data_IF_628627956921
#
_entry.id   IF_628627956921
#
_cell.length_a   1.000
_cell.length_b   1.000
_cell.length_c   1.000
_cell.angle_alpha   90.00
_cell.angle_beta   90.00
_cell.angle_gamma   90.00
#
_symmetry.space_group_name_H-M   'P 1'
#
loop_
_entity.id
_entity.type
_entity.pdbx_description
1 polymer ?
#
# COMPACT_ATOMS: atom_id res chain seq x y z
N UNK A 1 3.70 3.67 30.86
CA UNK A 1 4.50 3.78 29.64
C UNK A 1 4.90 5.50 29.47
N UNK A 2 6.16 5.83 29.74
CA UNK A 2 6.50 7.40 30.06
C UNK A 2 6.33 8.21 28.34
N UNK A 3 5.34 8.81 28.24
CA UNK A 3 5.25 9.22 26.95
C UNK A 3 6.32 10.17 26.16
N UNK A 4 7.27 10.55 27.08
CA UNK A 4 8.65 11.32 27.17
C UNK A 4 9.46 10.27 25.87
N UNK A 5 10.18 9.23 25.89
CA UNK A 5 11.01 8.45 24.88
C UNK A 5 10.31 8.32 23.62
N UNK A 6 10.68 9.54 22.84
CA UNK A 6 10.76 9.14 21.16
C UNK A 6 11.53 7.90 20.30
N UNK A 7 10.74 6.89 20.79
CA UNK A 7 11.35 5.66 20.06
C UNK A 7 12.15 5.72 18.80
N UNK A 8 13.24 5.86 18.68
CA UNK A 8 13.75 5.58 17.29
C UNK A 8 13.38 4.74 16.40
N UNK A 9 12.32 3.90 16.78
CA UNK A 9 11.69 2.79 16.07
C UNK A 9 10.43 2.69 16.25
N UNK A 10 9.42 2.36 15.29
CA UNK A 10 8.20 2.03 15.44
C UNK A 10 8.05 0.40 15.80
N UNK A 11 8.94 -0.14 15.11
CA UNK A 11 9.04 -2.08 15.10
C UNK A 11 9.45 -2.45 16.64
N UNK A 12 10.87 -1.66 17.35
CA UNK A 12 11.16 -2.17 18.46
C UNK A 12 11.12 -1.32 19.79
N UNK A 13 11.88 -1.55 20.65
CA UNK A 13 12.35 -0.50 21.89
C UNK A 13 13.51 0.61 21.54
N UNK A 14 14.30 -0.12 20.86
CA UNK A 14 15.44 0.69 20.56
C UNK A 14 15.11 2.06 19.80
N UNK A 15 15.91 3.10 20.71
CA UNK A 15 16.04 4.38 20.79
C UNK A 15 17.00 5.39 19.22
N UNK A 16 17.61 4.54 18.91
CA UNK A 16 18.71 5.25 17.91
C UNK A 16 18.84 4.31 16.99
N UNK A 17 19.67 3.08 16.43
CA UNK A 17 19.61 2.40 15.48
C UNK A 17 19.61 0.81 15.80
N UNK A 18 18.90 -0.11 15.23
CA UNK A 18 18.23 -1.39 14.96
C UNK A 18 18.19 -1.87 13.61
N UNK A 19 18.15 -2.72 13.23
CA UNK A 19 18.09 -4.10 12.25
C UNK A 19 16.55 -4.16 11.84
N UNK A 20 16.26 -3.42 12.37
CA UNK A 20 14.73 -3.90 12.27
C UNK A 20 13.99 -3.54 10.54
N UNK A 21 14.95 -2.40 9.92
CA UNK A 21 14.98 -2.55 8.06
C UNK A 21 15.15 -3.86 7.54
N UNK A 22 16.44 -4.36 8.06
CA UNK A 22 16.54 -5.28 7.19
C UNK A 22 15.55 -6.86 7.82
N UNK A 23 15.52 -6.87 9.02
CA UNK A 23 14.37 -7.82 9.47
C UNK A 23 12.88 -8.12 9.33
N UNK A 24 12.35 -6.76 9.29
CA UNK A 24 10.89 -6.69 9.58
C UNK A 24 10.77 -6.61 7.72
N UNK A 25 11.43 -6.77 6.85
CA UNK A 25 10.06 -6.85 5.59
C UNK A 25 10.81 -8.28 4.96
N UNK A 26 9.75 -8.87 3.98
CA UNK A 26 10.19 -10.07 4.02
C UNK A 26 11.43 -9.97 2.55
N UNK A 27 11.99 -11.05 2.58
CA UNK A 27 13.30 -11.38 1.54
C UNK A 27 12.55 -11.43 0.18
N UNK A 28 11.28 -12.63 -0.07
CA UNK A 28 10.45 -12.86 -0.99
C UNK A 28 9.93 -11.65 -1.36
N UNK A 29 10.11 -10.69 -2.53
CA UNK A 29 9.19 -9.66 -3.59
C UNK A 29 8.57 -10.61 -4.11
N UNK A 30 7.13 -9.64 -4.36
CA UNK A 30 6.28 -9.75 -4.96
C UNK A 30 6.37 -10.17 -6.47
N UNK A 31 5.51 -10.37 -7.33
CA UNK A 31 5.87 -10.86 -8.82
C UNK A 31 5.20 -9.96 -9.51
N UNK A 32 5.75 -9.25 -10.63
CA UNK A 32 5.32 -8.38 -11.62
C UNK A 32 4.63 -8.95 -12.78
N UNK A 33 2.94 -8.71 -12.60
CA UNK A 33 2.03 -9.49 -13.42
C UNK A 33 1.01 -8.33 -14.37
N UNK A 34 0.78 -8.77 -15.29
CA UNK A 34 0.14 -8.34 -16.39
C UNK A 34 -1.76 -8.33 -15.78
N UNK A 35 -2.68 -7.30 -14.97
CA UNK A 35 -3.78 -7.43 -15.18
C UNK A 35 -4.63 -6.60 -15.83
N UNK A 36 -5.84 -7.57 -16.31
CA UNK A 36 -6.44 -7.25 -17.15
C UNK A 36 -7.19 -5.54 -16.93
N UNK A 37 -7.54 -5.10 -17.41
CA UNK A 37 -7.89 -3.42 -17.37
C UNK A 37 -7.50 -2.81 -15.99
N UNK A 38 -6.13 -2.95 -15.93
CA UNK A 38 -5.23 -2.87 -14.60
C UNK A 38 -4.47 -2.42 -15.13
N UNK A 39 -3.39 -2.90 -16.18
CA UNK A 39 -2.27 -2.97 -16.54
C UNK A 39 -1.33 -4.12 -15.81
N UNK A 40 0.16 -3.36 -15.53
CA UNK A 40 0.82 -3.93 -14.88
C UNK A 40 0.67 -3.98 -13.02
N UNK A 41 1.17 -5.10 -12.20
CA UNK A 41 0.68 -4.83 -10.90
C UNK A 41 1.29 -6.04 -9.98
N UNK A 42 1.28 -6.26 -8.77
CA UNK A 42 2.33 -7.15 -7.91
C UNK A 42 1.19 -7.85 -7.40
N UNK A 43 1.55 -9.60 -7.64
CA UNK A 43 1.25 -10.56 -7.69
C UNK A 43 1.99 -11.34 -6.14
N UNK A 44 1.45 -11.34 -4.98
CA UNK A 44 1.68 -12.17 -3.84
C UNK A 44 2.86 -13.63 -3.95
N UNK A 45 3.49 -14.07 -3.48
CA UNK A 45 4.13 -15.09 -3.87
C UNK A 45 4.63 -15.54 -2.38
N UNK A 46 4.25 -16.76 -2.35
CA UNK A 46 4.83 -17.38 -1.05
C UNK A 46 5.44 -18.65 -2.01
N UNK A 47 5.94 -18.50 -0.06
CA UNK A 47 7.41 -19.81 0.19
C UNK A 47 7.42 -21.05 -0.67
N UNK A 48 6.11 -21.58 -0.87
CA UNK A 48 5.56 -22.41 -1.26
C UNK A 48 4.15 -22.11 -1.78
N UNK A 49 3.78 -22.77 -3.16
CA UNK A 49 2.52 -22.88 -3.86
C UNK A 49 1.10 -22.95 -2.83
N UNK A 50 0.13 -22.31 -3.10
CA UNK A 50 -1.03 -22.15 -2.44
C UNK A 50 -1.35 -22.35 -1.27
N UNK A 51 0.05 -21.76 0.15
CA UNK A 51 -0.20 -21.30 1.22
C UNK A 51 -0.09 -19.87 1.25
N UNK A 52 -0.29 -19.11 2.44
CA UNK A 52 -0.18 -17.63 2.72
C UNK A 52 0.63 -17.16 2.52
N UNK A 53 1.02 -16.22 1.47
CA UNK A 53 2.14 -15.52 1.23
C UNK A 53 2.42 -14.17 2.43
N UNK A 54 1.41 -13.69 2.32
CA UNK A 54 1.58 -12.20 3.74
C UNK A 54 0.32 -12.71 4.67
N UNK A 55 0.52 -13.04 5.98
CA UNK A 55 -0.98 -12.61 7.16
C UNK A 55 -0.91 -11.55 7.72
N UNK A 56 -1.89 -11.18 7.90
CA UNK A 56 -2.38 -9.48 8.57
C UNK A 56 -1.35 -9.32 9.51
N UNK A 57 -1.26 -8.16 9.09
CA UNK A 57 -0.43 -7.76 9.76
C UNK A 57 1.38 -7.31 9.47
N UNK A 58 1.77 -8.42 8.77
CA UNK A 58 2.51 -8.82 8.37
C UNK A 58 3.09 -7.57 7.20
N UNK A 59 4.19 -6.82 7.61
CA UNK A 59 4.80 -6.15 6.59
C UNK A 59 5.19 -6.81 5.39
N UNK A 60 5.22 -5.88 4.44
CA UNK A 60 5.19 -6.85 2.86
C UNK A 60 6.69 -6.47 1.97
N UNK A 61 6.60 -4.94 2.50
CA UNK A 61 8.33 -4.17 2.05
C UNK A 61 7.67 -2.38 2.37
N UNK A 62 8.80 -1.79 1.87
CA UNK A 62 9.20 -0.37 2.24
C UNK A 62 8.84 0.40 0.33
N UNK A 63 8.25 1.20 0.49
CA UNK A 63 7.76 1.85 -0.65
C UNK A 63 8.76 3.05 -1.19
N UNK A 64 9.75 2.85 -1.82
CA UNK A 64 10.79 4.21 -2.13
C UNK A 64 10.41 4.86 -3.43
N UNK A 65 10.65 6.14 -3.44
CA UNK A 65 11.01 7.16 -4.24
C UNK A 65 11.79 8.38 -3.55
N UNK A 66 11.06 9.43 -4.81
CA UNK A 66 11.82 10.83 -4.40
C UNK A 66 10.94 11.61 -3.27
N UNK A 67 11.25 11.83 -2.20
CA UNK A 67 10.53 12.96 -1.28
C UNK A 67 11.13 14.00 -1.55
N UNK A 68 10.22 14.94 -2.22
CA UNK A 68 9.97 16.45 -3.11
C UNK A 68 8.41 17.19 -1.40
N UNK A 69 8.96 18.71 -1.71
CA UNK A 69 8.11 19.38 -1.05
C UNK A 69 6.73 18.95 -1.40
N UNK A 70 5.16 19.52 -0.71
CA UNK A 70 4.02 19.23 -0.72
C UNK A 70 3.97 20.23 -2.04
N UNK A 71 2.59 19.81 -2.78
CA UNK A 71 2.17 20.52 -3.82
C UNK A 71 3.18 20.76 -4.90
N UNK A 72 4.43 19.83 -5.36
CA UNK A 72 5.15 19.78 -6.25
C UNK A 72 3.92 18.97 -7.35
N UNK A 73 3.58 18.04 -7.20
CA UNK A 73 2.87 17.29 -7.86
C UNK A 73 1.36 17.28 -7.25
N UNK A 74 0.25 17.90 -8.41
CA UNK A 74 -0.97 18.38 -7.69
C UNK A 74 -1.63 16.64 -7.94
N UNK A 75 -1.89 16.39 -9.49
CA UNK A 75 -2.64 15.54 -9.79
C UNK A 75 -2.02 14.64 -10.30
N UNK A 76 -0.80 13.64 -9.96
CA UNK A 76 0.09 12.88 -10.38
C UNK A 76 -0.54 11.24 -9.67
N UNK A 77 -0.32 10.44 -10.69
CA UNK A 77 -0.99 9.11 -10.22
C UNK A 77 0.21 8.18 -9.66
N UNK A 78 1.54 8.92 -9.46
CA UNK A 78 2.49 8.18 -9.03
C UNK A 78 3.11 9.29 -7.91
N UNK A 79 2.17 9.86 -6.49
CA UNK A 79 2.32 10.82 -5.55
C UNK A 79 1.75 9.68 -4.49
N UNK A 80 2.41 9.85 -3.32
CA UNK A 80 1.64 9.49 -2.09
C UNK A 80 2.03 10.49 -1.14
N UNK A 81 1.26 11.40 -0.36
CA UNK A 81 1.77 12.11 0.54
C UNK A 81 2.40 11.18 2.01
N UNK A 82 3.13 12.04 2.56
CA UNK A 82 3.70 11.12 3.43
C UNK A 82 3.49 11.99 4.50
N UNK A 83 2.34 11.26 5.62
CA UNK A 83 1.51 11.84 6.75
C UNK A 83 2.41 11.49 7.85
N UNK A 84 2.88 12.27 8.68
CA UNK A 84 3.71 11.72 9.90
C UNK A 84 2.40 12.06 11.68
N UNK A 85 2.32 11.12 11.69
CA UNK A 85 1.23 10.50 12.96
C UNK A 85 1.95 11.45 14.46
N UNK A 86 3.44 11.27 14.14
CA UNK A 86 3.52 12.22 15.50
C UNK A 86 3.60 13.58 15.42
N UNK A 87 3.23 14.30 14.14
CA UNK A 87 2.59 16.01 14.77
C UNK A 87 1.15 15.87 14.95
N UNK A 88 0.66 16.48 16.07
CA UNK A 88 -0.95 16.77 16.03
C UNK A 88 -1.48 18.25 15.16
N UNK A 89 -2.38 18.39 14.35
CA UNK A 89 -2.95 16.69 14.22
C UNK A 89 -1.69 16.31 13.08
N UNK A 90 -2.34 15.02 13.15
CA UNK A 90 -0.95 14.24 11.88
C UNK A 90 -1.59 14.63 10.50
N UNK A 91 0.18 15.36 9.98
CA UNK A 91 0.46 16.24 9.02
C UNK A 91 1.09 15.68 8.25
N UNK A 92 0.55 15.83 6.82
CA UNK A 92 1.36 15.60 5.61
C UNK A 92 2.51 16.30 5.30
N UNK A 93 3.61 16.00 5.34
CA UNK A 93 5.06 16.69 5.45
C UNK A 93 5.74 16.82 4.30
N UNK A 94 5.45 15.91 3.17
CA UNK A 94 5.97 15.90 1.96
C UNK A 94 5.43 14.86 1.13
N UNK A 95 6.04 14.52 -0.01
CA UNK A 95 4.93 13.75 -1.37
C UNK A 95 6.75 12.63 -1.39
N UNK A 96 5.62 11.87 -1.76
CA UNK A 96 6.86 10.63 -2.12
C UNK A 96 6.67 9.97 -3.65
N UNK A 97 7.01 10.72 -4.50
CA UNK A 97 7.13 10.55 -6.18
C UNK A 97 7.91 9.54 -6.88
N UNK A 98 7.40 8.33 -6.89
CA UNK A 98 7.67 6.88 -7.11
C UNK A 98 7.59 7.47 -8.70
N UNK A 99 7.18 7.91 -9.36
CA UNK A 99 7.42 8.06 -11.30
C UNK A 99 8.66 7.96 -11.68
N UNK A 100 9.72 8.61 -11.28
CA UNK A 100 11.02 8.39 -12.00
C UNK A 100 12.03 7.19 -11.23
N UNK A 101 11.73 7.15 -10.08
CA UNK A 101 12.94 6.28 -9.36
C UNK A 101 11.92 5.85 -8.57
N UNK A 102 12.27 4.54 -7.78
CA UNK A 102 11.35 3.60 -6.78
C UNK A 102 11.90 2.24 -7.24
N UNK A 103 10.92 1.56 -6.62
CA UNK A 103 10.69 0.16 -6.28
C UNK A 103 9.51 -0.37 -7.03
N UNK A 104 9.71 -2.23 -6.88
CA UNK A 104 8.31 -2.24 -7.46
C UNK A 104 7.32 -1.91 -7.38
N UNK A 105 6.92 -1.63 -5.66
CA UNK A 105 5.93 -1.17 -4.98
C UNK A 105 5.06 0.06 -5.70
N UNK A 106 5.51 0.57 -6.79
CA UNK A 106 5.25 2.00 -7.43
C UNK A 106 3.92 1.04 -8.52
N UNK A 107 4.13 -0.38 -8.54
CA UNK A 107 3.11 -0.73 -9.37
C UNK A 107 1.91 -1.64 -8.63
N UNK A 108 1.49 -1.44 -7.45
CA UNK A 108 0.71 -1.85 -6.60
C UNK A 108 -1.01 -1.27 -7.31
N UNK A 109 -1.94 -1.82 -7.54
CA UNK A 109 -2.94 -1.70 -8.05
C UNK A 109 -3.34 -0.78 -6.88
N UNK A 110 -5.32 -0.32 -7.47
CA UNK A 110 -5.98 0.09 -6.42
C UNK A 110 -6.99 -1.19 -6.50
N UNK A 111 -7.77 -0.98 -5.25
CA UNK A 111 -8.70 -1.44 -4.63
C UNK A 111 -10.02 -0.71 -4.02
N UNK A 112 -10.84 -0.78 -3.78
CA UNK A 112 -12.03 0.03 -2.67
C UNK A 112 -11.61 -0.93 -1.55
N UNK A 113 -11.43 -2.35 -1.65
CA UNK A 113 -11.16 -3.18 -0.50
C UNK A 113 -9.86 -4.06 -0.83
N UNK A 114 -8.85 -3.04 -0.60
CA UNK A 114 -7.74 -3.35 -0.65
C UNK A 114 -6.90 -4.48 0.25
N UNK A 115 -5.58 -4.90 -0.02
CA UNK A 115 -5.14 -6.37 1.01
C UNK A 115 -4.16 -5.90 1.42
N UNK A 116 -3.26 -4.50 1.15
CA UNK A 116 -2.23 -3.83 1.92
C UNK A 116 -2.63 -2.25 2.05
N UNK A 117 -2.06 -1.92 2.92
CA UNK A 117 -1.71 -0.33 3.27
C UNK A 117 -0.76 -0.04 3.12
N UNK A 118 -0.55 1.13 3.20
CA UNK A 118 0.28 2.27 2.99
C UNK A 118 0.87 2.76 4.44
N UNK A 119 1.65 2.86 5.42
CA UNK A 119 1.61 2.86 6.23
C UNK A 119 3.72 3.76 6.50
N UNK A 120 3.53 5.31 7.12
CA UNK A 120 4.71 6.08 7.06
C UNK A 120 4.61 5.39 8.66
N UNK A 121 5.94 5.35 8.49
CA UNK A 121 6.61 4.68 10.45
C UNK A 121 8.12 5.09 10.13
N UNK A 122 8.68 5.62 11.24
CA UNK A 122 9.88 5.59 12.00
C UNK A 122 10.78 4.31 11.79
N UNK A 123 11.69 3.69 11.38
CA UNK A 123 12.59 2.73 11.41
C UNK A 123 14.00 2.98 11.37
N UNK A 124 14.69 3.06 13.04
CA UNK A 124 16.19 3.25 12.64
C UNK A 124 16.49 4.88 12.29
N UNK A 125 15.39 5.31 13.31
CA UNK A 125 15.20 6.64 12.92
C UNK A 125 15.49 7.60 11.89
N UNK A 126 15.25 6.66 11.27
CA UNK A 126 14.45 7.20 9.53
C UNK A 126 12.78 6.98 9.00
N UNK A 127 12.23 7.69 8.99
CA UNK A 127 10.76 7.93 8.48
C UNK A 127 10.96 6.89 6.84
N UNK A 128 10.23 6.35 6.90
CA UNK A 128 9.69 5.24 5.85
C UNK A 128 8.33 5.16 5.15
N UNK A 129 7.93 4.66 4.13
CA UNK A 129 6.61 4.53 3.68
C UNK A 129 6.84 2.91 3.52
N UNK A 130 6.37 2.26 4.89
CA UNK A 130 6.28 0.45 4.99
C UNK A 130 4.65 0.26 3.82
N UNK A 131 4.93 -0.90 3.30
CA UNK A 131 3.85 -1.75 3.27
C UNK A 131 2.95 -2.80 4.16
N UNK A 132 1.46 -2.97 4.75
CA UNK A 132 1.33 -3.93 5.74
C UNK A 132 0.08 -4.12 5.02
N UNK A 133 0.59 -5.84 5.40
CA UNK A 133 -0.57 -6.72 5.31
C UNK A 133 -2.40 -6.14 6.06
N UNK A 134 -2.66 -5.69 5.17
CA UNK A 134 -4.21 -5.23 6.04
C UNK A 134 -5.51 -6.97 6.43
N UNK A 135 -5.38 -7.58 5.96
CA UNK A 135 -5.70 -9.30 5.92
C UNK A 135 -4.74 -10.09 5.30
N UNK A 136 -4.88 -11.55 5.56
CA UNK A 136 -4.17 -12.44 4.75
C UNK A 136 -4.58 -12.31 3.54
N UNK A 137 -3.30 -12.87 2.54
CA UNK A 137 -2.68 -12.23 1.32
C UNK A 137 -2.67 -13.80 0.99
N UNK A 138 -3.44 -14.65 0.01
CA UNK A 138 -2.40 -16.01 -0.06
C UNK A 138 -1.52 -16.15 -1.62
N UNK A 139 -1.16 -16.58 -1.79
CA UNK A 139 -0.23 -16.70 -3.21
C UNK A 139 -1.12 -16.94 -4.39
N UNK A 140 -0.63 -16.02 -5.02
CA UNK A 140 -1.23 -16.02 -6.55
C UNK A 140 -1.78 -14.59 -6.26
N UNK A 141 -2.56 -13.91 -5.26
CA UNK A 141 -2.90 -12.82 -5.27
C UNK A 141 -2.39 -11.92 -5.47
N UNK A 142 -3.52 -10.67 -6.08
CA UNK A 142 -3.08 -9.42 -6.91
C UNK A 142 -3.05 -8.49 -5.02
N UNK A 143 -1.90 -8.12 -4.82
CA UNK A 143 -1.20 -7.20 -3.70
C UNK A 143 -2.32 -5.59 -3.91
N UNK A 144 -3.03 -5.20 -3.58
CA UNK A 144 -3.57 -4.20 -3.72
C UNK A 144 -3.83 -2.65 -2.69
N UNK A 145 -3.94 -1.05 -2.68
CA UNK A 145 -3.63 -0.60 -1.87
C UNK A 145 -4.93 0.43 -2.25
N UNK A 146 -5.39 1.61 -1.38
CA UNK A 146 -6.49 2.72 -1.72
C UNK A 146 -5.67 3.79 -1.85
N UNK A 147 -6.17 4.34 -3.16
CA UNK A 147 -5.76 5.44 -3.55
C UNK A 147 -5.87 6.82 -2.97
N UNK A 148 -7.23 6.67 -2.59
CA UNK A 148 -7.94 7.77 -2.50
C UNK A 148 -9.46 7.40 -3.12
N UNK A 149 -10.01 8.59 -3.01
CA UNK A 149 -11.80 8.86 -3.79
C UNK A 149 -11.11 9.61 -5.01
N UNK A 150 -10.60 10.38 -4.78
CA UNK A 150 -10.73 11.66 -5.92
C UNK A 150 -9.81 11.34 -7.00
N UNK A 151 -9.00 9.53 -7.02
CA UNK A 151 -8.35 8.96 -7.43
C UNK A 151 -9.23 9.15 -9.15
N UNK A 152 -10.19 8.77 -9.13
CA UNK A 152 -10.61 7.94 -10.17
C UNK A 152 -11.21 9.09 -10.46
N UNK A 153 -11.39 9.44 -12.17
CA UNK A 153 -12.56 10.32 -12.32
C UNK A 153 -14.32 9.56 -12.36
N UNK A 154 -14.67 9.68 -13.59
CA UNK A 154 -15.81 8.77 -13.33
C UNK A 154 -16.01 7.18 -13.14
N UNK A 155 -15.19 6.42 -12.84
CA UNK A 155 -15.50 4.87 -12.95
C UNK A 155 -14.46 4.00 -12.43
N UNK A 156 -14.14 3.77 -10.95
CA UNK A 156 -13.32 3.04 -10.52
C UNK A 156 -13.43 1.23 -11.16
N UNK A 157 -12.27 0.84 -11.94
CA UNK A 157 -12.06 -0.81 -13.02
C UNK A 157 -11.36 -1.67 -11.42
N UNK A 158 -11.30 -1.44 -10.13
CA UNK A 158 -11.24 -2.56 -9.41
C UNK A 158 -12.14 -3.39 -9.18
N UNK A 159 -11.73 -4.52 -8.44
CA UNK A 159 -12.36 -5.93 -8.35
C UNK A 159 -13.39 -5.82 -7.69
N UNK A 160 -13.43 -5.02 -6.37
CA UNK A 160 -14.60 -4.54 -5.70
C UNK A 160 -15.82 -3.92 -6.24
N UNK A 161 -15.80 -3.01 -7.45
CA UNK A 161 -16.47 -2.31 -8.28
C UNK A 161 -16.96 -2.97 -9.45
N UNK A 162 -16.34 -3.87 -10.04
CA UNK A 162 -16.29 -4.45 -10.84
C UNK A 162 -17.72 -5.65 -10.61
N UNK A 163 -17.62 -6.01 -9.18
CA UNK A 163 -18.37 -7.36 -8.58
C UNK A 163 -19.68 -7.10 -8.23
N UNK A 164 -19.84 -5.34 -7.54
CA UNK A 164 -21.18 -4.64 -7.31
C UNK A 164 -21.80 -4.11 -8.40
N UNK A 165 -21.08 -3.95 -9.61
CA UNK A 165 -21.74 -3.44 -10.64
C UNK A 165 -22.66 -4.56 -11.22
N UNK A 166 -21.94 -6.27 -11.40
CA UNK A 166 -22.46 -6.90 -11.76
C UNK A 166 -23.96 -7.49 -10.91
N UNK A 167 -23.90 -7.53 -9.57
CA UNK A 167 -24.58 -8.24 -8.84
C UNK A 167 -25.93 -6.89 -8.64
N UNK A 168 -25.79 -5.75 -9.13
CA UNK A 168 -27.01 -4.86 -9.96
C UNK A 168 -26.99 -5.30 -10.94
N UNK A 169 -26.83 -5.56 -12.24
CA UNK A 169 -27.62 -5.89 -12.80
C UNK A 169 -28.16 -7.28 -12.91
N UNK A 170 -27.84 -8.41 -12.54
CA UNK A 170 -28.18 -9.68 -12.18
C UNK A 170 -29.39 -9.23 -11.44
N UNK A 171 -29.87 -8.43 -10.37
CA UNK A 171 -30.92 -8.07 -9.81
C UNK A 171 -31.87 -7.20 -10.22
N UNK A 172 -31.90 -6.70 -11.77
CA UNK A 172 -32.39 -6.09 -12.08
C UNK A 172 -33.70 -7.02 -13.11
N UNK A 173 -34.60 -7.24 -12.90
CA UNK A 173 -35.67 -7.94 -13.60
C UNK A 173 -35.57 -7.98 -14.80
N UNK A 174 -35.62 -8.62 -15.53
CA UNK A 174 -35.70 -8.72 -17.21
C UNK A 174 -37.08 -8.05 -17.38
N UNK A 175 -37.03 -6.83 -17.96
CA UNK A 175 -38.16 -5.63 -18.05
C UNK A 175 -39.01 -6.78 -19.53
N UNK A 176 -40.25 -7.16 -19.09
CA UNK A 176 -41.15 -7.31 -19.56
C UNK A 176 -40.98 -6.17 -21.00
N UNK A 177 -41.63 -7.17 -21.97
CA UNK A 177 -41.75 -6.96 -23.19
C UNK A 177 -42.76 -5.60 -23.51
#
# INVERSE_FOLDING_TARGET
MDPTKATGCDLCSEARSCACADEAFPKITPRIKRYEGKGLGLQAVAASPGQTAYRKGEWIGEMTGELVPLSTYKDNKWVVEFVRSDIEPPTAVCQLYCGQVGNCFRLLNHDCRPSALLVPLKVSSRWIMGIQAKQDIFDGSEITIRYGRDFFGETCRCQTCLRKRQAVCEQRPAGRK
#
